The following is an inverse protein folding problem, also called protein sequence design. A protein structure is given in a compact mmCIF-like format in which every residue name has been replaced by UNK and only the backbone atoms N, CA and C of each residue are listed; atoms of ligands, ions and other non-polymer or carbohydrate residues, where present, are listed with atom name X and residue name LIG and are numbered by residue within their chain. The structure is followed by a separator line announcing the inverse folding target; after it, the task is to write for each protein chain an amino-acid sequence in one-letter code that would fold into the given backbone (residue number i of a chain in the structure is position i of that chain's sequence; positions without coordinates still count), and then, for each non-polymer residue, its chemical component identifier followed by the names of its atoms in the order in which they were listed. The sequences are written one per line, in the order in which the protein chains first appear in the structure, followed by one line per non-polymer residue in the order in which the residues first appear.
data_IF_249685230151
#
_entry.id   IF_249685230151
#
_cell.length_a   1.000
_cell.length_b   1.000
_cell.length_c   1.000
_cell.angle_alpha   90.00
_cell.angle_beta   90.00
_cell.angle_gamma   90.00
#
_symmetry.space_group_name_H-M   'P 1'
#
loop_
_entity.id
_entity.type
_entity.pdbx_description
1 polymer ?
#
# COMPACT_ATOMS: atom_id res chain seq x y z
N UNK A 1 21.38 12.47 -9.07
CA UNK A 1 20.39 11.31 -9.24
C UNK A 1 19.55 12.34 -7.86
N UNK A 2 18.23 12.67 -8.26
CA UNK A 2 17.63 12.69 -7.10
C UNK A 2 16.91 11.22 -6.67
N UNK A 3 16.65 10.91 -5.02
CA UNK A 3 16.04 10.28 -5.22
C UNK A 3 14.80 9.97 -5.20
N UNK A 4 13.88 11.14 -5.13
CA UNK A 4 12.26 11.07 -5.32
C UNK A 4 12.59 11.20 -7.14
N UNK A 5 13.56 10.97 -7.86
CA UNK A 5 13.34 10.47 -9.30
C UNK A 5 13.33 8.98 -9.74
N UNK A 6 14.36 8.46 -8.95
CA UNK A 6 14.57 7.10 -9.03
C UNK A 6 12.93 6.80 -7.98
N UNK A 7 12.84 7.14 -7.28
CA UNK A 7 11.37 6.48 -6.82
C UNK A 7 10.09 6.53 -7.65
N UNK A 8 10.14 7.22 -8.72
CA UNK A 8 8.83 7.98 -10.01
C UNK A 8 9.32 7.05 -10.70
N UNK A 9 10.62 6.48 -11.20
CA UNK A 9 10.98 5.67 -12.56
C UNK A 9 10.36 4.40 -11.57
N UNK A 10 10.54 3.82 -10.34
CA UNK A 10 10.34 2.67 -10.05
C UNK A 10 8.97 2.61 -9.47
N UNK A 11 7.79 3.57 -9.72
CA UNK A 11 6.42 3.39 -9.34
C UNK A 11 6.09 3.65 -11.29
N UNK A 12 6.79 4.16 -11.85
CA UNK A 12 6.18 3.76 -13.44
C UNK A 12 6.36 2.53 -13.68
N UNK A 13 7.45 1.74 -13.76
CA UNK A 13 7.71 0.72 -13.52
C UNK A 13 6.86 -0.56 -12.82
N UNK A 14 6.22 -0.25 -11.57
CA UNK A 14 5.15 -1.12 -11.09
C UNK A 14 3.74 -0.72 -11.95
N UNK A 15 3.41 0.55 -12.42
CA UNK A 15 2.05 1.04 -13.25
C UNK A 15 2.09 0.36 -14.21
N UNK A 16 3.31 0.14 -14.80
CA UNK A 16 3.78 -0.62 -16.61
C UNK A 16 3.62 -2.12 -16.08
N UNK A 17 3.77 -2.91 -14.62
CA UNK A 17 3.84 -4.51 -14.63
C UNK A 17 5.05 -5.43 -14.60
N UNK A 18 6.07 -3.84 -14.84
CA UNK A 18 7.51 -4.40 -14.97
C UNK A 18 8.27 -4.48 -13.06
N UNK A 19 7.38 -5.63 -12.85
CA UNK A 19 7.83 -5.53 -10.84
C UNK A 19 9.11 -5.85 -11.03
N UNK A 20 9.96 -6.93 -12.10
CA UNK A 20 11.35 -7.09 -11.79
C UNK A 20 11.91 -5.76 -11.77
N UNK A 21 11.60 -5.07 -12.78
CA UNK A 21 12.47 -4.01 -12.99
C UNK A 21 12.41 -2.78 -11.85
N UNK A 22 11.19 -2.75 -11.12
CA UNK A 22 10.74 -1.99 -10.03
C UNK A 22 11.43 -2.30 -8.77
N UNK A 23 11.55 -3.62 -8.56
CA UNK A 23 12.49 -3.65 -7.52
C UNK A 23 13.91 -3.01 -7.49
N UNK A 24 14.59 -4.01 -8.53
CA UNK A 24 15.67 -3.19 -9.01
C UNK A 24 15.80 -1.69 -8.89
N UNK A 25 15.20 -0.72 -8.91
CA UNK A 25 15.50 0.42 -9.12
C UNK A 25 15.30 0.91 -7.68
N UNK A 26 14.60 0.02 -7.04
CA UNK A 26 14.28 0.47 -5.68
C UNK A 26 15.37 0.23 -4.71
N UNK A 27 15.64 -0.89 -5.22
CA UNK A 27 17.18 -1.04 -4.88
C UNK A 27 18.61 -0.23 -4.58
N UNK A 28 18.54 0.25 -5.83
CA UNK A 28 18.98 1.86 -6.20
C UNK A 28 19.25 2.85 -5.12
N UNK A 29 18.16 3.03 -4.22
CA UNK A 29 17.95 4.21 -3.54
C UNK A 29 18.90 4.17 -2.83
N UNK A 30 19.71 5.33 -2.22
CA UNK A 30 20.41 5.27 -1.29
C UNK A 30 19.46 5.99 0.06
N UNK A 31 18.94 4.68 1.23
CA UNK A 31 18.38 5.66 2.21
C UNK A 31 18.95 6.12 3.19
N UNK A 32 18.28 7.53 2.84
CA UNK A 32 19.12 8.56 3.66
C UNK A 32 18.10 9.44 4.69
N UNK A 33 16.48 9.24 4.03
CA UNK A 33 15.61 9.81 4.71
C UNK A 33 14.54 9.03 4.56
N UNK A 34 14.06 8.96 6.67
CA UNK A 34 12.98 8.09 6.90
C UNK A 34 11.73 8.12 5.44
N UNK A 35 11.03 8.81 5.15
CA UNK A 35 9.95 8.97 4.36
C UNK A 35 10.24 8.46 2.78
N UNK A 36 11.66 8.72 2.50
CA UNK A 36 11.89 7.64 1.14
C UNK A 36 12.17 6.49 1.70
N UNK A 37 12.68 5.83 2.60
CA UNK A 37 12.60 4.42 2.80
C UNK A 37 11.08 4.10 3.19
N UNK A 38 9.99 4.64 3.63
CA UNK A 38 8.76 4.19 3.99
C UNK A 38 8.12 3.81 2.98
N UNK A 39 8.24 4.97 1.73
CA UNK A 39 7.74 4.47 -0.24
C UNK A 39 8.42 3.88 -0.19
N UNK A 40 10.00 3.41 -0.16
CA UNK A 40 10.51 2.67 -1.01
C UNK A 40 9.84 1.03 -0.80
N UNK A 41 9.51 1.09 1.25
CA UNK A 41 8.92 0.00 1.23
C UNK A 41 7.66 -0.47 1.17
N UNK A 42 6.76 0.48 1.18
CA UNK A 42 5.39 0.41 0.67
C UNK A 42 5.53 -0.20 -1.27
N UNK A 43 6.36 1.03 -2.02
CA UNK A 43 6.58 0.48 -3.09
C UNK A 43 6.89 -1.48 -3.46
N UNK A 44 7.65 -1.90 -2.61
CA UNK A 44 8.24 -3.17 -2.35
C UNK A 44 7.31 -4.12 -2.14
N UNK A 45 6.23 -3.85 -1.43
CA UNK A 45 5.26 -4.76 -0.96
C UNK A 45 3.89 -4.90 -1.93
N UNK A 46 3.89 -3.33 -2.67
CA UNK A 46 2.73 -3.29 -3.57
C UNK A 46 3.57 -4.37 -5.07
N UNK A 47 4.52 -4.39 -4.98
CA UNK A 47 5.42 -5.18 -5.56
C UNK A 47 5.42 -6.62 -5.64
N UNK A 48 5.38 -6.93 -4.35
CA UNK A 48 5.11 -8.20 -3.79
C UNK A 48 3.71 -8.83 -3.96
N UNK A 49 2.94 -8.04 -3.57
CA UNK A 49 1.64 -8.33 -3.47
C UNK A 49 1.13 -8.79 -5.33
N UNK A 50 1.63 -7.49 -6.21
CA UNK A 50 1.20 -8.19 -7.92
C UNK A 50 1.90 -9.49 -7.80
N UNK A 51 3.25 -9.77 -7.72
CA UNK A 51 3.58 -10.96 -7.81
C UNK A 51 2.88 -12.17 -7.54
N UNK A 52 2.12 -11.97 -6.28
CA UNK A 52 0.81 -13.20 -5.27
C UNK A 52 2.28 -13.77 -4.78
N UNK A 53 2.77 -12.53 -3.93
CA UNK A 53 3.95 -13.54 -2.91
C UNK A 53 3.31 -13.03 -1.64
N UNK A 54 2.36 -13.00 -1.13
CA UNK A 54 1.55 -12.89 0.09
C UNK A 54 2.05 -12.98 1.50
N UNK A 55 2.97 -14.52 1.32
CA UNK A 55 3.64 -14.46 2.33
C UNK A 55 4.96 -13.77 2.78
N UNK A 56 5.81 -13.21 1.62
CA UNK A 56 6.37 -12.46 2.03
C UNK A 56 6.48 -10.95 3.15
N UNK A 57 4.79 -10.55 2.37
CA UNK A 57 4.40 -9.78 2.98
C UNK A 57 3.67 -9.88 4.18
N UNK A 58 3.82 -10.85 4.55
CA UNK A 58 3.27 -11.32 5.95
C UNK A 58 3.94 -11.79 6.86
N UNK A 59 4.65 -12.15 6.04
CA UNK A 59 6.66 -12.25 6.58
C UNK A 59 7.22 -10.74 7.35
N UNK A 60 7.56 -9.96 6.40
CA UNK A 60 8.04 -9.06 7.01
C UNK A 60 7.60 -7.67 7.38
N UNK A 61 6.03 -7.46 7.21
CA UNK A 61 5.38 -6.85 7.66
C UNK A 61 4.89 -6.93 9.40
N UNK A 62 5.03 -6.02 10.18
CA UNK A 62 4.60 -6.78 12.14
C UNK A 62 2.98 -6.87 11.97
N UNK A 63 2.39 -6.90 12.64
CA UNK A 63 1.16 -6.88 12.94
C UNK A 63 0.66 -5.48 13.48
N UNK A 64 1.79 -5.17 14.41
CA UNK A 64 2.24 -4.50 15.43
C UNK A 64 3.07 -2.60 14.33
N UNK A 65 3.06 -2.67 13.27
CA UNK A 65 3.74 -1.97 12.90
C UNK A 65 2.58 -0.49 12.71
N UNK A 66 3.40 0.59 12.97
CA UNK A 66 3.01 1.60 13.27
C UNK A 66 2.30 2.63 12.21
N UNK A 67 2.85 2.20 10.80
CA UNK A 67 1.89 3.12 9.57
C UNK A 67 1.16 2.41 8.67
N UNK A 68 0.01 3.02 9.20
CA UNK A 68 -1.35 2.77 8.02
C UNK A 68 -1.25 2.01 6.82
N UNK A 69 -0.23 2.60 6.13
CA UNK A 69 0.14 2.09 4.99
C UNK A 69 0.71 0.32 4.76
N UNK A 70 1.33 -0.16 5.91
CA UNK A 70 1.89 -0.77 6.07
C UNK A 70 1.02 -2.12 6.19
N UNK A 71 -0.24 -1.32 7.48
CA UNK A 71 -1.13 -1.97 7.80
C UNK A 71 -2.54 -2.46 6.95
N UNK A 72 -2.61 -1.24 6.35
CA UNK A 72 -3.68 -2.03 4.77
C UNK A 72 -2.84 -3.20 3.86
N UNK A 73 -1.42 -2.68 3.84
CA UNK A 73 -1.02 -3.89 3.24
C UNK A 73 -0.42 -5.30 3.13
N UNK A 74 -0.95 -5.14 4.45
CA UNK A 74 -0.48 -6.59 5.42
C UNK A 74 -2.20 -7.05 5.26
N UNK A 75 -2.98 -6.50 5.35
CA UNK A 75 -4.66 -6.40 5.31
C UNK A 75 -4.90 -6.56 4.39
N UNK A 76 -4.49 -6.66 3.18
CA UNK A 76 -4.53 -6.97 1.70
C UNK A 76 -3.86 -8.14 0.94
N UNK A 77 -3.23 -8.58 1.86
CA UNK A 77 -2.18 -9.68 1.57
C UNK A 77 -2.99 -10.96 2.52
N UNK A 78 -3.40 -10.39 3.42
CA UNK A 78 -4.18 -11.77 4.25
C UNK A 78 -5.57 -11.88 3.63
N UNK A 79 -6.53 -10.86 3.13
CA UNK A 79 -7.60 -11.00 2.35
C UNK A 79 -7.16 -11.76 1.00
N UNK A 80 -6.07 -11.36 0.17
CA UNK A 80 -6.01 -11.85 -1.04
C UNK A 80 -5.34 -13.46 -0.75
N UNK A 81 -4.75 -13.81 0.10
CA UNK A 81 -4.20 -15.18 0.42
C UNK A 81 -5.67 -16.02 0.90
N UNK A 82 -6.61 -15.51 1.18
CA UNK A 82 -8.02 -16.38 1.77
C UNK A 82 -7.71 -16.55 2.79
N UNK A 83 -6.70 -15.54 3.78
CA UNK A 83 -6.49 -16.06 5.52
C UNK A 83 -7.74 -15.52 6.00
N UNK A 84 -8.64 -14.81 5.58
CA UNK A 84 -10.00 -14.13 6.66
C UNK A 84 -11.08 -13.75 5.52
N UNK A 85 -11.91 -13.53 6.68
CA UNK A 85 -13.38 -13.37 5.36
C UNK A 85 -13.30 -11.68 5.47
N UNK A 86 -14.44 -11.80 4.43
CA UNK A 86 -14.63 -10.35 3.90
C UNK A 86 -14.96 -9.45 5.17
N UNK A 87 -15.91 -9.74 6.31
CA UNK A 87 -16.51 -9.33 7.13
C UNK A 87 -15.61 -8.52 8.22
N UNK A 88 -14.43 -9.77 8.44
CA UNK A 88 -13.40 -8.98 9.12
C UNK A 88 -12.32 -8.42 8.79
N UNK A 89 -11.91 -8.25 7.50
CA UNK A 89 -11.65 -7.46 6.96
C UNK A 89 -12.29 -5.95 6.78
N UNK A 90 -13.22 -5.74 6.57
CA UNK A 90 -14.55 -4.47 6.81
C UNK A 90 -13.97 -3.50 7.70
N UNK A 91 -14.43 -4.73 9.10
CA UNK A 91 -14.16 -3.99 10.57
C UNK A 91 -13.09 -3.61 10.86
N UNK A 92 -11.48 -4.72 9.84
CA UNK A 92 -10.18 -4.00 10.41
C UNK A 92 -9.97 -2.90 9.66
N UNK A 93 -10.90 -2.63 8.35
CA UNK A 93 -10.46 -1.92 7.29
C UNK A 93 -10.68 -0.60 8.23
N UNK A 94 -12.27 -0.30 8.73
CA UNK A 94 -13.11 0.67 9.14
C UNK A 94 -12.01 1.18 10.44
N UNK A 95 -11.64 0.02 11.69
CA UNK A 95 -10.89 0.20 12.71
C UNK A 95 -9.55 1.28 12.27
N UNK A 96 -8.42 0.63 11.24
CA UNK A 96 -7.23 1.59 10.71
C UNK A 96 -7.90 3.13 10.42
N UNK A 97 -8.94 3.05 9.58
CA UNK A 97 -9.26 4.54 9.13
C UNK A 97 -9.89 5.37 10.47
N UNK A 98 -10.49 4.78 11.14
CA UNK A 98 -10.91 5.50 12.15
C UNK A 98 -9.45 6.02 13.64
N UNK A 99 -8.42 5.27 13.17
CA UNK A 99 -7.43 5.36 14.19
C UNK A 99 -6.47 6.49 13.95
N UNK A 100 -6.39 6.85 12.20
CA UNK A 100 -5.42 7.61 11.45
C UNK A 100 -6.51 8.93 10.92
N UNK A 101 -6.35 9.98 11.62
CA UNK A 101 -7.26 11.59 11.36
C UNK A 101 -5.86 11.60 9.64
N UNK A 102 -5.13 11.73 9.38
CA UNK A 102 -3.96 12.27 8.43
C UNK A 102 -3.80 11.04 7.59
N UNK A 103 -4.33 10.32 6.80
CA UNK A 103 -3.66 8.97 5.65
C UNK A 103 -3.04 9.50 4.60
N UNK A 104 -2.15 9.01 4.36
CA UNK A 104 -1.43 9.70 3.28
C UNK A 104 -1.90 8.73 1.81
N UNK A 105 -1.50 9.80 0.95
CA UNK A 105 -2.53 9.29 -0.73
C UNK A 105 -2.38 7.68 -0.99
N UNK A 106 -0.91 7.20 -0.28
CA UNK A 106 -0.64 5.82 -0.51
C UNK A 106 -1.39 4.89 -0.07
N UNK A 107 -1.78 5.41 1.65
CA UNK A 107 -2.99 4.41 2.36
C UNK A 107 -4.46 4.58 1.63
N UNK A 108 -4.69 5.71 1.43
CA UNK A 108 -5.91 5.97 0.64
C UNK A 108 -6.62 5.04 -0.68
N UNK A 109 -5.14 5.16 -1.59
CA UNK A 109 -5.19 4.11 -2.87
C UNK A 109 -5.52 2.46 -2.27
N UNK A 110 -4.81 1.71 -1.06
CA UNK A 110 -4.15 1.09 -0.34
C UNK A 110 -6.00 0.45 -0.32
N UNK A 111 -6.13 1.59 0.82
CA UNK A 111 -7.29 1.01 1.03
C UNK A 111 -8.85 0.99 0.28
N UNK A 112 -8.83 1.94 -0.68
CA UNK A 112 -9.91 1.93 -1.86
C UNK A 112 -9.58 0.63 -2.80
N UNK A 113 -8.74 0.40 -2.66
CA UNK A 113 -8.15 -1.22 -3.57
C UNK A 113 -8.57 -2.16 -2.57
N UNK A 114 -8.94 -2.34 -1.44
CA UNK A 114 -9.23 -3.59 -0.59
C UNK A 114 -10.74 -3.34 -0.58
N UNK A 115 -11.63 -2.07 -0.49
CA UNK A 115 -12.70 -1.88 -0.91
C UNK A 115 -13.18 -2.51 -2.26
N UNK A 116 -12.41 -2.52 -3.22
CA UNK A 116 -12.94 -2.59 -4.53
C UNK A 116 -13.07 -4.51 -4.56
N UNK A 117 -12.05 -4.89 -3.93
CA UNK A 117 -11.55 -6.32 -3.98
C UNK A 117 -12.81 -6.91 -2.97
N UNK A 118 -13.25 -6.16 -2.14
CA UNK A 118 -14.93 -6.60 -1.27
C UNK A 118 -15.82 -6.19 -1.81
N UNK A 119 -15.94 -5.75 -3.54
CA UNK A 119 -16.93 -5.55 -4.40
C UNK A 119 -18.08 -4.18 -3.91
N UNK A 120 -17.40 -3.54 -2.76
CA UNK A 120 -17.91 -2.58 -2.38
C UNK A 120 -17.58 -0.97 -3.10
N UNK A 121 -17.63 -0.50 -4.33
CA UNK A 121 -17.37 0.20 -5.16
C UNK A 121 -17.77 1.78 -4.58
N UNK A 122 -18.77 1.70 -3.91
CA UNK A 122 -19.37 3.19 -3.48
C UNK A 122 -18.46 3.37 -2.25
N UNK A 123 -18.45 2.74 -1.59
CA UNK A 123 -17.09 2.75 -0.23
C UNK A 123 -16.01 3.14 -0.98
N UNK A 124 -14.93 2.70 -1.75
CA UNK A 124 -13.99 2.75 -2.39
C UNK A 124 -14.06 4.34 -3.57
N UNK A 125 -14.85 4.46 -3.68
CA UNK A 125 -15.13 6.08 -4.18
C UNK A 125 -14.91 6.96 -3.44
N UNK A 126 -15.71 6.92 -2.00
CA UNK A 126 -16.23 7.87 -1.24
C UNK A 126 -14.52 7.94 -0.41
N UNK A 127 -13.77 6.88 -0.23
CA UNK A 127 -12.59 7.13 0.46
C UNK A 127 -11.60 7.61 -0.29
N UNK A 128 -11.78 7.38 -1.60
CA UNK A 128 -10.60 8.19 -2.88
C UNK A 128 -11.51 9.81 -3.16
N UNK A 129 -12.57 10.22 -2.64
CA UNK A 129 -12.64 11.51 -2.81
C UNK A 129 -12.78 12.28 -1.47
N UNK A 130 -12.86 11.77 -0.17
CA UNK A 130 -12.30 12.42 0.78
C UNK A 130 -10.40 12.74 0.84
N UNK A 131 -9.82 11.59 0.21
CA UNK A 131 -8.24 11.88 -0.20
C UNK A 131 -8.13 13.12 -0.81
N UNK A 132 -9.03 13.54 -1.37
CA UNK A 132 -8.79 14.81 -2.91
C UNK A 132 -9.00 16.33 -2.52
N UNK A 133 -9.58 16.02 -1.05
CA UNK A 133 -9.53 17.41 -0.68
C UNK A 133 -8.18 18.19 0.15
N UNK A 134 -6.69 17.35 -0.27
CA UNK A 134 -5.91 18.27 -0.48
C UNK A 134 -4.84 18.65 -1.18
N UNK A 135 -5.07 19.89 -1.86
CA UNK A 135 -4.23 20.38 -3.16
C UNK A 135 -4.76 20.25 -4.33
N UNK A 136 -5.57 21.93 -4.98
CA UNK A 136 -4.83 21.95 -6.03
C UNK A 136 -3.69 23.64 -5.46
#
# INVERSE_FOLDING_TARGET
MSDELVLLDAQCAFILGQHQLALKTIQKLKSGSSDVELQANVLTYQVYIAQKKYGVVLDEIPEDANEPELKLLRLLATYLSKGVSEDAVVKQLDRILEQHMDLSQSAIVIAATIYLHLNMVEYALKTLYNGSGTYW
#
